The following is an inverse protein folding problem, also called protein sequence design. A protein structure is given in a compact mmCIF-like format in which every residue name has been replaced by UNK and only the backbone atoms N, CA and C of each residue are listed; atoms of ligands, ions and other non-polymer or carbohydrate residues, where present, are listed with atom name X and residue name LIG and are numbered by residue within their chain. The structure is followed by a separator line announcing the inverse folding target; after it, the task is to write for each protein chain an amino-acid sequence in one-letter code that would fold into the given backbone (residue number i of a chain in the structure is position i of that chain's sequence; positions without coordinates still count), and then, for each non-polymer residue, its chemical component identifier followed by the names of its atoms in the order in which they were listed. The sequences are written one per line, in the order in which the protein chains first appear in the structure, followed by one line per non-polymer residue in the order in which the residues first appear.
data_IF_401469660419
#
_entry.id   IF_401469660419
#
_cell.length_a   1.000
_cell.length_b   1.000
_cell.length_c   1.000
_cell.angle_alpha   90.00
_cell.angle_beta   90.00
_cell.angle_gamma   90.00
#
_symmetry.space_group_name_H-M   'P 1'
#
loop_
_entity.id
_entity.type
_entity.pdbx_description
1 polymer ?
#
# COMPACT_ATOMS: atom_id res chain seq x y z
N UNK A 1 6.74 -22.54 -10.97
CA UNK A 1 7.07 -22.74 -9.56
C UNK A 1 8.27 -23.88 -8.82
N UNK A 2 9.52 -23.54 -8.16
CA UNK A 2 10.75 -24.47 -8.18
C UNK A 2 9.70 -25.28 -7.45
N UNK A 3 9.58 -26.74 -7.74
CA UNK A 3 9.28 -28.15 -6.65
C UNK A 3 10.86 -28.43 -6.31
N UNK A 4 11.04 -27.91 -5.07
CA UNK A 4 11.89 -28.70 -4.65
C UNK A 4 11.18 -30.27 -4.29
N UNK A 5 11.50 -31.11 -4.55
CA UNK A 5 10.87 -32.51 -4.62
C UNK A 5 10.67 -33.23 -3.33
N UNK A 6 10.35 -32.13 -2.07
CA UNK A 6 10.00 -32.46 -0.52
C UNK A 6 8.55 -32.77 -0.75
N UNK A 7 8.47 -34.13 -0.44
CA UNK A 7 6.07 -33.89 0.03
C UNK A 7 6.04 -33.06 1.18
N UNK A 8 4.61 -32.77 1.31
CA UNK A 8 3.87 -31.84 2.15
C UNK A 8 4.04 -32.51 3.33
N UNK A 9 4.14 -33.89 3.30
CA UNK A 9 4.51 -34.78 4.59
C UNK A 9 5.20 -34.54 5.50
N UNK A 10 6.77 -34.44 4.56
CA UNK A 10 8.21 -34.31 5.12
C UNK A 10 7.93 -33.05 5.72
N UNK A 11 7.84 -32.10 5.18
CA UNK A 11 7.72 -30.94 5.63
C UNK A 11 7.17 -30.41 6.57
N UNK A 12 5.47 -30.82 6.48
CA UNK A 12 4.89 -31.12 7.69
C UNK A 12 5.66 -31.50 8.76
N UNK A 13 6.39 -32.43 9.00
CA UNK A 13 7.02 -33.11 9.82
C UNK A 13 8.16 -32.09 10.97
N UNK A 14 8.90 -31.69 9.41
CA UNK A 14 9.97 -30.72 10.00
C UNK A 14 9.74 -29.63 10.93
N UNK A 15 8.29 -29.09 10.07
CA UNK A 15 7.64 -27.67 11.08
C UNK A 15 6.82 -28.72 12.40
N UNK A 16 6.70 -29.51 12.86
CA UNK A 16 6.30 -29.70 13.94
C UNK A 16 4.84 -29.49 13.72
N UNK A 17 3.85 -29.61 12.76
CA UNK A 17 2.76 -29.23 12.35
C UNK A 17 1.87 -30.62 11.41
N UNK A 18 0.23 -30.74 11.66
CA UNK A 18 -0.45 -32.25 11.02
C UNK A 18 0.03 -31.61 9.60
N UNK A 19 0.09 -32.64 8.83
CA UNK A 19 -0.04 -32.93 7.37
C UNK A 19 -1.20 -32.20 6.38
N UNK A 20 -2.09 -32.80 7.41
CA UNK A 20 -3.73 -32.28 6.90
C UNK A 20 -3.65 -30.43 6.76
N UNK A 21 -3.22 -29.78 7.81
CA UNK A 21 -3.24 -28.76 7.75
C UNK A 21 -2.33 -27.64 6.93
N UNK A 22 -1.20 -28.41 6.87
CA UNK A 22 -0.40 -28.01 5.96
C UNK A 22 -0.89 -28.37 4.12
N UNK A 23 -1.18 -29.04 4.19
CA UNK A 23 -1.99 -29.18 2.84
C UNK A 23 -3.02 -28.08 3.05
N UNK A 24 -3.90 -28.00 3.82
CA UNK A 24 -4.86 -27.05 3.65
C UNK A 24 -4.26 -25.46 3.52
N UNK A 25 -3.13 -25.53 4.59
CA UNK A 25 -2.70 -24.19 3.73
C UNK A 25 -2.06 -24.12 2.43
N UNK A 26 -1.47 -24.62 1.92
CA UNK A 26 -0.78 -24.95 0.74
C UNK A 26 -2.12 -24.31 -0.51
N UNK A 27 -3.03 -25.24 -0.41
CA UNK A 27 -4.01 -25.50 -0.82
C UNK A 27 -5.05 -23.72 -0.94
N UNK A 28 -4.79 -23.32 0.31
CA UNK A 28 -5.40 -21.82 -0.18
C UNK A 28 -4.08 -20.78 -0.17
N UNK A 29 -2.97 -21.06 0.09
CA UNK A 29 -1.56 -19.89 -0.97
C UNK A 29 -1.70 -20.44 -2.73
N UNK A 30 -1.97 -21.79 -2.84
CA UNK A 30 -2.33 -21.47 -4.59
C UNK A 30 -3.15 -21.20 -4.74
N UNK A 31 -4.41 -21.19 -4.33
CA UNK A 31 -5.97 -20.58 -4.63
C UNK A 31 -5.93 -19.10 -4.78
N UNK A 32 -4.92 -18.27 -3.63
CA UNK A 32 -4.50 -16.87 -3.80
C UNK A 32 -3.72 -16.39 -4.82
N UNK A 33 -2.64 -17.16 -5.39
CA UNK A 33 -2.24 -17.18 -6.36
C UNK A 33 -2.35 -17.35 -7.37
N UNK A 34 -3.54 -18.30 -7.69
CA UNK A 34 -4.04 -18.81 -8.99
C UNK A 34 -5.26 -17.66 -9.89
N UNK A 35 -5.66 -17.14 -8.68
CA UNK A 35 -7.34 -16.41 -8.55
C UNK A 35 -7.10 -15.00 -8.72
N UNK A 36 -5.92 -14.44 -8.27
CA UNK A 36 -5.79 -13.00 -7.47
C UNK A 36 -7.18 -12.38 -7.33
N UNK A 37 -8.68 -13.52 -6.60
CA UNK A 37 -9.56 -12.67 -6.48
C UNK A 37 -10.53 -13.29 -5.19
N UNK A 38 -9.41 -14.03 -4.30
CA UNK A 38 -10.13 -14.20 -3.03
C UNK A 38 -10.27 -12.98 -2.19
N UNK A 39 -11.18 -13.58 -1.26
CA UNK A 39 -11.71 -12.17 -0.75
C UNK A 39 -10.84 -10.86 -0.15
N UNK A 40 -9.31 -11.25 0.25
CA UNK A 40 -8.31 -10.82 0.59
C UNK A 40 -7.93 -9.72 -0.70
N UNK A 41 -7.88 -10.48 -1.47
CA UNK A 41 -7.08 -9.49 -2.42
C UNK A 41 -8.23 -8.51 -3.19
N UNK A 42 -9.82 -8.62 -2.97
CA UNK A 42 -10.53 -7.32 -3.44
C UNK A 42 -10.49 -6.45 -2.45
N UNK A 43 -10.19 -6.76 -1.44
CA UNK A 43 -10.00 -5.74 -0.32
C UNK A 43 -8.44 -5.00 -0.26
N UNK A 44 -7.47 -5.86 -0.65
CA UNK A 44 -6.30 -5.12 -1.12
C UNK A 44 -6.29 -4.12 -2.29
N UNK A 45 -6.68 -4.53 -3.08
CA UNK A 45 -7.21 -3.45 -4.40
C UNK A 45 -7.64 -2.34 -4.40
N UNK A 46 -8.54 -3.01 -3.55
CA UNK A 46 -9.50 -1.25 -3.15
C UNK A 46 -8.86 -0.42 -2.03
N UNK A 47 -8.25 -1.38 -1.37
CA UNK A 47 -7.25 -0.15 0.10
C UNK A 47 -6.04 0.35 -0.75
N UNK A 48 -5.79 0.13 -2.01
CA UNK A 48 -4.36 0.40 -2.98
C UNK A 48 -5.34 1.61 -3.70
N UNK A 49 -6.07 1.47 -3.85
CA UNK A 49 -7.05 2.15 -5.05
C UNK A 49 -7.76 3.54 -4.10
N UNK A 50 -8.07 3.38 -2.71
CA UNK A 50 -8.17 4.47 -2.21
C UNK A 50 -7.21 5.00 -1.43
N UNK A 51 -6.00 4.91 -1.29
CA UNK A 51 -4.74 5.26 -0.74
C UNK A 51 -3.94 6.28 -2.12
N UNK A 52 -4.45 5.43 -3.06
CA UNK A 52 -3.61 6.25 -4.47
C UNK A 52 -4.42 7.47 -4.82
N UNK A 53 -5.96 7.57 -4.63
CA UNK A 53 -7.15 8.66 -4.62
C UNK A 53 -6.15 9.48 -3.36
N UNK A 54 -6.68 9.33 -2.18
CA UNK A 54 -5.89 10.41 -1.50
C UNK A 54 -4.37 10.99 -1.52
N UNK A 55 -3.90 10.27 -1.99
CA UNK A 55 -1.91 10.40 -2.31
C UNK A 55 -2.57 11.56 -3.18
N UNK A 56 -3.36 11.87 -4.41
CA UNK A 56 -3.26 12.28 -5.65
C UNK A 56 -4.35 14.28 -4.86
N UNK A 57 -5.45 13.18 -4.11
CA UNK A 57 -5.92 14.97 -3.53
C UNK A 57 -4.83 15.83 -2.46
N UNK A 58 -4.21 15.01 -2.10
CA UNK A 58 -3.14 15.95 -0.50
C UNK A 58 -1.74 16.32 -1.26
N UNK A 59 -1.44 15.64 -2.49
CA UNK A 59 -0.47 16.40 -3.72
C UNK A 59 -1.50 17.47 -4.18
N UNK A 60 -2.06 17.59 -4.66
CA UNK A 60 -2.99 18.97 -4.96
C UNK A 60 -3.29 20.07 -4.12
N UNK A 61 -3.26 19.46 -2.68
CA UNK A 61 -4.09 20.74 -2.10
C UNK A 61 -2.53 21.20 -1.39
N UNK A 62 -1.24 20.71 -1.45
CA UNK A 62 0.03 20.87 -0.59
C UNK A 62 0.54 21.65 -1.96
N UNK A 63 0.42 21.33 -3.33
CA UNK A 63 0.86 22.36 -4.19
C UNK A 63 -0.12 23.64 -4.16
N UNK A 64 -1.07 23.81 -3.65
CA UNK A 64 -2.22 24.98 -3.93
C UNK A 64 -2.06 25.50 -2.61
N UNK A 65 -1.46 24.90 -1.04
CA UNK A 65 -1.13 25.53 -0.05
C UNK A 65 0.44 26.51 -0.18
N UNK A 66 1.10 26.04 -1.32
CA UNK A 66 2.52 26.29 -1.74
C UNK A 66 2.56 27.65 -2.08
N UNK A 67 1.39 27.70 -3.59
CA UNK A 67 1.20 28.93 -3.89
C UNK A 67 0.69 29.94 -2.95
N UNK A 68 -0.32 29.83 -2.29
CA UNK A 68 -0.81 31.06 -1.05
C UNK A 68 0.20 31.46 -0.12
N UNK A 69 1.46 29.86 0.27
CA UNK A 69 2.32 31.05 0.86
C UNK A 69 2.69 31.77 0.02
N UNK A 70 3.73 31.29 -1.29
CA UNK A 70 4.41 32.28 -1.96
C UNK A 70 3.68 33.85 -1.97
N UNK A 71 2.16 34.19 -2.34
CA UNK A 71 1.69 35.11 -2.58
C UNK A 71 1.72 35.68 -1.27
N UNK A 72 1.48 35.29 -0.16
CA UNK A 72 1.73 36.25 1.04
C UNK A 72 2.95 36.45 1.04
N UNK A 73 3.85 35.40 1.15
CA UNK A 73 5.01 36.17 1.53
C UNK A 73 5.69 37.12 0.71
N UNK A 74 5.32 37.32 -0.62
CA UNK A 74 5.39 38.40 -1.69
C UNK A 74 4.57 39.53 -1.22
N UNK A 75 3.06 39.51 -0.65
CA UNK A 75 2.69 40.91 -0.02
C UNK A 75 3.01 41.19 1.85
N UNK A 76 3.59 39.97 2.13
CA UNK A 76 4.38 40.29 3.52
C UNK A 76 5.99 41.17 3.37
N UNK A 77 6.86 40.93 2.17
CA UNK A 77 7.65 41.73 1.47
C UNK A 77 7.60 43.15 0.92
N UNK A 78 6.82 43.42 0.11
CA UNK A 78 5.78 44.35 0.04
C UNK A 78 5.46 45.53 0.98
N UNK A 79 4.52 45.16 1.93
CA UNK A 79 4.58 46.02 3.32
C UNK A 79 5.30 46.26 4.15
N UNK A 80 6.32 45.40 4.17
CA UNK A 80 7.60 45.70 5.04
C UNK A 80 8.26 47.13 4.17
N UNK A 81 8.47 47.27 2.92
CA UNK A 81 9.16 47.94 2.14
C UNK A 81 8.14 49.49 1.93
N UNK A 82 7.18 49.22 2.02
CA UNK A 82 6.41 50.45 2.64
C UNK A 82 6.68 50.98 3.52
N UNK A 83 6.35 50.39 5.15
CA UNK A 83 6.48 50.83 5.96
C UNK A 83 8.00 51.07 6.53
N UNK A 84 8.96 50.67 5.80
CA UNK A 84 10.34 51.41 5.96
C UNK A 84 10.62 52.35 5.57
N UNK A 85 9.75 53.63 4.53
CA UNK A 85 10.03 54.35 4.18
C UNK A 85 8.95 55.67 4.45
#
# INVERSE_FOLDING_TARGET
MRSSGRTVTEVARELGVSSESLRGWVKKARAAQDTGSGPGSVRAGRAADDRDEELKRLRKLTAEQAKTIEILKKATAFFVKESDR
#
